data_IF_248724078686
#
_entry.id   IF_248724078686
#
_cell.length_a   1.000
_cell.length_b   1.000
_cell.length_c   1.000
_cell.angle_alpha   90.00
_cell.angle_beta   90.00
_cell.angle_gamma   90.00
#
_symmetry.space_group_name_H-M   'P 1'
#
loop_
_entity.id
_entity.type
_entity.pdbx_description
1 polymer ?
#
# COMPACT_ATOMS: atom_id res chain seq x y z
N UNK A 1 -10.31 10.74 -24.79
CA UNK A 1 -11.28 11.14 -24.40
C UNK A 1 -10.68 11.93 -23.04
N UNK A 2 -11.36 13.31 -22.59
CA UNK A 2 -10.82 13.69 -21.14
C UNK A 2 -11.00 12.94 -19.72
N UNK A 3 -10.10 12.74 -19.13
CA UNK A 3 -9.99 12.32 -17.83
C UNK A 3 -10.49 13.51 -16.81
N UNK A 4 -12.07 12.69 -16.24
CA UNK A 4 -12.68 13.73 -15.37
C UNK A 4 -12.19 13.47 -13.90
N UNK A 5 -11.59 15.02 -13.33
CA UNK A 5 -10.89 14.37 -12.25
C UNK A 5 -12.23 14.97 -11.26
N UNK A 6 -12.20 14.17 -9.92
CA UNK A 6 -13.01 14.37 -9.19
C UNK A 6 -12.89 14.24 -7.57
N UNK A 7 -13.66 14.85 -6.52
CA UNK A 7 -13.35 14.62 -5.38
C UNK A 7 -14.69 13.56 -5.04
N UNK A 8 -14.28 11.98 -4.29
CA UNK A 8 -15.02 11.62 -3.73
C UNK A 8 -15.38 11.68 -2.06
N UNK A 9 -17.02 12.06 -1.81
CA UNK A 9 -17.01 12.54 -0.92
C UNK A 9 -18.67 11.76 -0.56
N UNK A 10 -18.54 11.34 0.63
CA UNK A 10 -19.97 10.35 1.02
C UNK A 10 -20.73 9.54 -0.05
N UNK A 11 -19.54 8.83 -0.70
CA UNK A 11 -20.72 7.79 -1.20
C UNK A 11 -20.72 8.01 -3.09
N UNK A 12 -20.43 9.75 -2.93
CA UNK A 12 -20.53 10.30 -4.34
C UNK A 12 -19.49 11.00 -5.23
N UNK A 13 -19.11 10.84 -6.30
CA UNK A 13 -18.00 11.23 -7.03
C UNK A 13 -18.41 12.88 -7.80
N UNK A 14 -18.02 13.91 -7.19
CA UNK A 14 -18.03 15.10 -7.56
C UNK A 14 -17.15 15.72 -8.43
N UNK A 15 -17.03 16.13 -9.73
CA UNK A 15 -16.11 16.46 -10.76
C UNK A 15 -16.02 17.63 -9.84
N UNK A 16 -14.48 17.93 -10.24
CA UNK A 16 -14.01 19.60 -10.54
C UNK A 16 -14.80 20.62 -11.20
N UNK A 17 -14.72 20.00 -12.76
CA UNK A 17 -14.90 20.52 -13.79
C UNK A 17 -16.31 20.42 -13.92
N UNK A 18 -16.96 21.17 -15.10
CA UNK A 18 -18.55 20.73 -15.84
C UNK A 18 -18.06 19.10 -16.69
N UNK A 19 -18.72 18.17 -16.66
CA UNK A 19 -18.35 16.97 -17.74
C UNK A 19 -19.45 16.92 -18.55
N UNK A 20 -18.57 17.49 -20.07
CA UNK A 20 -19.74 17.60 -21.19
C UNK A 20 -20.19 16.23 -21.90
N UNK A 21 -21.41 15.37 -21.37
CA UNK A 21 -21.63 14.50 -21.52
C UNK A 21 -23.27 14.35 -21.76
N UNK A 22 -23.58 13.64 -22.72
CA UNK A 22 -25.62 13.82 -22.94
C UNK A 22 -25.87 13.30 -21.97
N UNK A 23 -27.05 13.76 -21.73
CA UNK A 23 -28.11 13.04 -20.03
C UNK A 23 -28.51 11.62 -20.92
N UNK A 24 -28.25 10.58 -19.53
CA UNK A 24 -28.46 9.22 -19.32
C UNK A 24 -27.32 8.30 -20.11
N UNK A 25 -26.09 9.40 -20.45
CA UNK A 25 -25.33 8.56 -21.13
C UNK A 25 -24.53 7.56 -19.66
N UNK A 26 -24.71 5.58 -20.15
CA UNK A 26 -23.92 5.26 -19.71
C UNK A 26 -22.45 5.34 -19.49
N UNK A 27 -21.56 5.07 -18.30
CA UNK A 27 -19.67 5.19 -18.64
C UNK A 27 -19.32 4.46 -17.63
N UNK A 28 -18.40 3.79 -17.99
CA UNK A 28 -17.71 2.78 -17.43
C UNK A 28 -16.46 4.32 -16.65
N UNK A 29 -16.50 3.79 -15.38
CA UNK A 29 -15.27 4.78 -14.18
C UNK A 29 -14.38 3.65 -13.92
N UNK A 30 -13.32 4.17 -13.74
CA UNK A 30 -12.25 3.30 -12.94
C UNK A 30 -11.52 4.40 -12.20
N UNK A 31 -12.08 4.41 -10.51
CA UNK A 31 -11.50 5.64 -9.81
C UNK A 31 -9.68 5.29 -9.49
N UNK A 32 -9.03 6.29 -10.18
CA UNK A 32 -7.38 5.91 -9.82
C UNK A 32 -7.50 7.29 -8.67
N UNK A 33 -6.57 6.75 -7.11
CA UNK A 33 -6.53 7.67 -6.47
C UNK A 33 -5.51 8.46 -6.72
N UNK A 34 -5.47 9.48 -6.84
CA UNK A 34 -4.59 10.68 -7.13
C UNK A 34 -4.05 11.37 -5.55
N UNK A 35 -2.80 11.12 -5.68
CA UNK A 35 -2.46 11.51 -4.37
C UNK A 35 -2.01 10.77 -2.84
N UNK A 36 -2.73 9.52 -3.03
CA UNK A 36 -2.04 8.27 -2.48
C UNK A 36 -0.65 8.52 -2.27
N UNK A 37 0.14 8.99 -1.71
CA UNK A 37 1.50 8.29 -1.12
C UNK A 37 1.00 6.56 -0.60
N UNK A 38 1.46 5.64 -1.97
CA UNK A 38 1.69 4.01 -1.40
C UNK A 38 2.51 4.21 -0.24
N UNK A 39 2.18 4.30 0.91
CA UNK A 39 3.11 3.84 1.93
C UNK A 39 4.57 3.41 0.91
N UNK A 40 5.11 4.04 1.58
CA UNK A 40 6.43 3.75 0.99
C UNK A 40 6.94 2.34 0.77
N UNK A 41 7.17 1.60 0.42
CA UNK A 41 7.43 0.18 0.31
C UNK A 41 8.60 0.47 1.25
N UNK A 42 8.19 -0.45 2.49
CA UNK A 42 9.13 -0.48 3.44
C UNK A 42 10.73 -0.01 3.08
N UNK A 43 11.21 1.12 3.05
CA UNK A 43 12.61 1.55 2.49
C UNK A 43 13.77 -0.22 2.87
N UNK A 44 14.31 -0.81 1.54
CA UNK A 44 14.62 -1.89 1.21
C UNK A 44 15.85 -1.47 2.61
N UNK A 45 16.34 -0.11 2.57
CA UNK A 45 17.45 0.09 3.12
C UNK A 45 17.10 0.03 5.01
N UNK A 46 15.72 0.41 4.96
CA UNK A 46 15.27 0.82 6.31
C UNK A 46 15.15 -0.97 6.99
N UNK A 47 14.94 -2.21 6.42
CA UNK A 47 14.54 -3.72 6.18
C UNK A 47 15.88 -3.82 6.70
N UNK A 48 17.02 -3.50 5.62
CA UNK A 48 18.40 -4.45 5.90
C UNK A 48 18.71 -3.70 6.96
N UNK A 49 18.24 -2.56 7.38
CA UNK A 49 19.10 -1.68 8.88
C UNK A 49 18.87 -2.53 9.97
N UNK A 50 17.66 -2.63 9.93
CA UNK A 50 16.71 -3.77 11.08
C UNK A 50 17.75 -4.84 11.23
N UNK A 51 17.26 -5.67 10.09
CA UNK A 51 18.40 -7.10 9.97
C UNK A 51 19.74 -7.13 10.09
N UNK A 52 20.25 -5.84 9.69
CA UNK A 52 21.93 -5.41 9.96
C UNK A 52 22.21 -5.58 11.99
N UNK A 53 21.40 -5.02 12.49
CA UNK A 53 21.07 -4.99 13.48
C UNK A 53 21.74 -6.42 14.53
N UNK A 54 22.98 -6.33 15.25
CA UNK A 54 23.50 -7.52 15.81
C UNK A 54 22.03 -7.68 17.21
N UNK A 55 21.67 -8.63 17.40
CA UNK A 55 20.60 -9.11 18.47
C UNK A 55 21.61 -10.12 18.80
N UNK A 56 21.33 -9.79 20.33
CA UNK A 56 22.31 -11.16 21.45
C UNK A 56 21.44 -11.40 22.22
N UNK A 57 20.44 -12.50 21.98
CA UNK A 57 20.04 -13.11 22.64
C UNK A 57 20.25 -13.62 24.27
N UNK A 58 21.29 -13.52 24.70
CA UNK A 58 21.96 -14.37 25.65
C UNK A 58 22.38 -16.07 25.46
N UNK A 59 21.54 -16.92 24.39
CA UNK A 59 21.86 -18.08 24.47
C UNK A 59 22.99 -17.91 23.83
N UNK A 60 23.50 -19.47 24.64
CA UNK A 60 25.09 -19.82 23.78
C UNK A 60 24.49 -20.90 23.09
N UNK A 61 24.82 -21.14 22.01
CA UNK A 61 24.95 -22.26 21.04
C UNK A 61 23.30 -22.36 20.66
N UNK A 62 22.91 -21.60 20.04
CA UNK A 62 20.70 -21.83 19.44
C UNK A 62 21.25 -23.01 18.37
N UNK A 63 21.92 -23.53 17.52
CA UNK A 63 21.74 -24.69 16.95
C UNK A 63 21.99 -26.20 17.48
N UNK A 64 22.19 -25.97 19.34
CA UNK A 64 22.09 -27.24 19.84
C UNK A 64 20.94 -27.52 20.40
N UNK A 65 20.33 -26.67 20.21
CA UNK A 65 18.35 -26.59 20.86
C UNK A 65 17.79 -27.54 19.66
N UNK A 66 18.45 -27.09 18.41
CA UNK A 66 17.27 -27.84 17.03
C UNK A 66 16.58 -29.28 17.29
N UNK A 67 17.08 -30.18 18.09
CA UNK A 67 16.96 -31.47 18.27
C UNK A 67 15.94 -31.68 19.56
N UNK A 68 16.03 -30.69 19.81
CA UNK A 68 15.00 -30.92 21.71
C UNK A 68 13.75 -31.25 21.44
N UNK A 69 12.89 -30.53 20.40
CA UNK A 69 11.91 -30.56 20.18
C UNK A 69 10.99 -31.52 19.01
N UNK A 70 12.19 -32.06 18.04
CA UNK A 70 11.89 -33.12 16.81
C UNK A 70 11.58 -34.68 17.52
N UNK A 71 10.59 -35.46 17.26
CA UNK A 71 9.93 -36.34 17.30
C UNK A 71 10.88 -37.68 17.00
#
# INVERSE_FOLDING_TARGET
MKTIRAVYEQGVFRPHEAVELPERTEVEFEPKVVGEKMPPTGSMDEIYEVMSRRFNSGERDIAACHNEHQP
#
